data_IF_776914368008
#
_entry.id   IF_776914368008
#
_cell.length_a   1.000
_cell.length_b   1.000
_cell.length_c   1.000
_cell.angle_alpha   90.00
_cell.angle_beta   90.00
_cell.angle_gamma   90.00
#
_symmetry.space_group_name_H-M   'P 1'
#
loop_
_entity.id
_entity.type
_entity.pdbx_description
1 polymer ?
#
# COMPACT_ATOMS: atom_id res chain seq x y z
N UNK A 1 -21.53 -8.03 13.80
CA UNK A 1 -20.04 -7.22 14.68
C UNK A 1 -18.49 -8.52 14.84
N UNK A 2 -19.07 -9.30 14.58
CA UNK A 2 -17.69 -10.73 14.53
C UNK A 2 -16.83 -10.74 13.05
N UNK A 3 -17.72 -10.87 12.14
CA UNK A 3 -17.18 -10.87 10.83
C UNK A 3 -16.76 -9.42 9.98
N UNK A 4 -17.50 -8.29 10.59
CA UNK A 4 -16.92 -7.18 10.17
C UNK A 4 -15.44 -6.75 10.67
N UNK A 5 -14.49 -7.34 11.90
CA UNK A 5 -13.70 -7.63 12.74
C UNK A 5 -12.89 -8.37 11.99
N UNK A 6 -13.42 -9.84 11.41
CA UNK A 6 -12.83 -10.56 10.77
C UNK A 6 -12.01 -10.21 9.37
N UNK A 7 -12.64 -9.34 8.40
CA UNK A 7 -12.89 -8.56 6.98
C UNK A 7 -11.80 -7.40 7.46
N UNK A 8 -12.38 -6.61 8.19
CA UNK A 8 -11.04 -5.46 8.72
C UNK A 8 -9.29 -6.02 8.35
N UNK A 9 -9.73 -6.91 9.64
CA UNK A 9 -7.96 -7.88 10.08
C UNK A 9 -7.50 -8.07 8.56
N UNK A 10 -8.44 -9.27 7.98
CA UNK A 10 -7.58 -9.66 6.38
C UNK A 10 -7.58 -8.43 5.55
N UNK A 11 -7.93 -7.60 5.14
CA UNK A 11 -7.58 -6.32 4.61
C UNK A 11 -6.36 -5.79 5.11
N UNK A 12 -6.08 -5.49 6.42
CA UNK A 12 -5.02 -4.80 6.76
C UNK A 12 -3.26 -5.63 6.46
N UNK A 13 -3.97 -7.12 6.60
CA UNK A 13 -3.03 -8.31 6.86
C UNK A 13 -2.65 -8.02 5.08
N UNK A 14 -3.11 -8.54 4.34
CA UNK A 14 -3.00 -8.02 3.25
C UNK A 14 -2.37 -6.86 2.36
N UNK A 15 -2.79 -5.69 2.78
CA UNK A 15 -1.99 -4.52 2.46
C UNK A 15 -1.04 -4.85 3.31
N UNK A 16 -0.85 -5.08 4.31
CA UNK A 16 0.60 -4.71 5.06
C UNK A 16 1.62 -6.54 4.15
N UNK A 17 1.46 -6.91 4.07
CA UNK A 17 1.81 -7.84 2.72
C UNK A 17 2.29 -7.34 1.53
N UNK A 18 1.23 -6.72 0.83
CA UNK A 18 1.79 -6.14 -0.67
C UNK A 18 2.65 -4.60 -0.22
N UNK A 19 2.67 -4.16 0.93
CA UNK A 19 3.57 -2.94 1.23
C UNK A 19 4.90 -3.79 1.34
N UNK A 20 5.03 -4.48 2.24
CA UNK A 20 6.34 -5.55 2.73
C UNK A 20 6.82 -6.08 1.55
N UNK A 21 5.88 -6.92 0.72
CA UNK A 21 6.50 -7.11 -1.02
C UNK A 21 7.18 -6.32 -1.63
N UNK A 22 6.48 -4.92 -1.72
CA UNK A 22 6.85 -4.08 -2.69
C UNK A 22 8.21 -3.30 -1.99
N UNK A 23 7.91 -3.00 -0.94
CA UNK A 23 9.46 -2.05 -0.18
C UNK A 23 10.32 -2.88 -0.60
N UNK A 24 10.44 -4.57 -0.01
CA UNK A 24 11.65 -5.49 -0.35
C UNK A 24 12.45 -5.42 -1.65
N UNK A 25 11.33 -5.41 -2.48
CA UNK A 25 11.57 -5.46 -4.02
C UNK A 25 12.38 -4.14 -4.93
N UNK A 26 11.44 -2.52 -4.26
CA UNK A 26 11.94 -1.45 -4.34
C UNK A 26 13.13 -1.52 -3.63
N UNK A 27 13.68 -1.85 -2.37
CA UNK A 27 14.53 -1.43 -1.62
C UNK A 27 15.69 -2.60 -2.68
N UNK A 28 15.94 -3.83 -2.92
CA UNK A 28 16.82 -4.74 -3.52
C UNK A 28 16.89 -3.46 -5.10
N UNK A 29 15.98 -2.98 -5.66
CA UNK A 29 16.18 -2.36 -6.81
C UNK A 29 16.92 -1.39 -7.08
N UNK A 30 16.94 -0.72 -5.39
CA UNK A 30 17.51 1.04 -5.16
C UNK A 30 18.99 0.34 -4.85
N UNK A 31 18.57 -0.74 -3.82
CA UNK A 31 20.59 -1.41 -3.75
C UNK A 31 21.27 -1.63 -5.08
N UNK A 32 20.55 -2.40 -5.91
CA UNK A 32 21.26 -2.57 -7.35
C UNK A 32 21.86 -1.62 -7.83
N UNK A 33 20.91 -0.38 -7.75
CA UNK A 33 21.42 0.75 -9.00
C UNK A 33 22.44 1.42 -8.36
N UNK A 34 22.41 1.28 -6.64
CA UNK A 34 23.47 2.59 -6.06
C UNK A 34 24.63 1.18 -6.57
N UNK A 35 25.21 0.41 -6.62
CA UNK A 35 26.15 -0.69 -6.99
C UNK A 35 26.41 -0.02 -8.64
N UNK A 36 25.13 -0.28 -9.35
CA UNK A 36 25.70 0.49 -10.62
C UNK A 36 26.31 2.03 -10.33
N UNK A 37 26.03 2.64 -9.73
CA UNK A 37 26.73 4.25 -10.13
C UNK A 37 25.82 4.78 -10.35
N UNK A 38 24.47 4.29 -10.83
CA UNK A 38 22.85 5.43 -11.38
C UNK A 38 22.17 5.91 -10.62
N UNK A 39 22.14 7.17 -11.06
CA UNK A 39 21.33 8.08 -10.09
C UNK A 39 19.98 7.71 -9.91
N UNK A 40 20.22 7.80 -8.31
CA UNK A 40 18.65 6.86 -7.64
C UNK A 40 17.51 8.18 -7.69
N UNK A 41 16.24 8.30 -8.69
CA UNK A 41 15.80 9.05 -8.39
C UNK A 41 14.61 9.07 -6.98
N UNK A 42 15.02 10.10 -6.36
CA UNK A 42 14.32 10.21 -4.95
C UNK A 42 12.74 9.97 -5.24
N UNK A 43 12.24 9.74 -4.03
CA UNK A 43 10.74 9.75 -4.04
C UNK A 43 9.81 10.84 -4.33
N UNK A 44 8.73 10.92 -5.44
CA UNK A 44 8.61 11.93 -5.29
C UNK A 44 7.63 12.53 -3.80
N UNK A 45 6.89 13.80 -3.41
CA UNK A 45 6.01 13.68 -2.53
C UNK A 45 4.75 13.01 -2.71
N UNK A 46 4.56 13.34 -4.00
CA UNK A 46 3.15 12.67 -4.33
C UNK A 46 3.13 10.85 -4.56
N UNK A 47 4.56 10.48 -3.89
CA UNK A 47 4.25 8.82 -3.94
C UNK A 47 4.21 8.86 -2.30
N UNK A 48 4.79 9.67 -1.38
CA UNK A 48 4.22 9.49 -0.04
C UNK A 48 2.98 10.16 0.27
N UNK A 49 2.52 11.25 -0.41
CA UNK A 49 1.28 11.32 -0.06
C UNK A 49 -0.23 10.32 0.04
N UNK A 50 0.16 9.68 -1.64
CA UNK A 50 -0.91 8.37 -2.30
C UNK A 50 -0.98 7.51 -1.04
N UNK A 51 0.36 7.00 -0.57
CA UNK A 51 0.76 5.87 -0.08
C UNK A 51 -0.28 6.60 1.31
N UNK A 52 0.20 7.27 1.88
CA UNK A 52 -0.85 8.24 3.66
C UNK A 52 -2.10 7.84 2.92
N UNK A 53 -2.79 8.19 1.76
CA UNK A 53 -4.01 8.47 1.61
C UNK A 53 -4.71 7.08 1.77
N UNK A 54 -3.75 5.77 0.56
CA UNK A 54 -4.54 4.61 0.97
C UNK A 54 -4.68 3.72 2.49
N UNK A 55 -3.48 4.49 3.84
CA UNK A 55 -3.71 3.82 4.83
C UNK A 55 -4.39 4.59 5.80
N UNK A 56 -5.07 6.04 4.98
CA UNK A 56 -6.39 6.20 5.84
C UNK A 56 -7.70 5.54 5.04
N UNK A 57 -7.34 5.00 4.00
CA UNK A 57 -8.47 4.81 3.26
C UNK A 57 -8.62 3.07 3.98
N UNK A 58 -7.71 2.68 4.50
CA UNK A 58 -7.59 1.20 5.41
C UNK A 58 -8.26 1.58 6.56
N UNK A 59 -7.52 2.60 7.51
CA UNK A 59 -8.46 2.86 9.08
C UNK A 59 -9.57 3.21 9.02
N UNK A 60 -10.32 4.14 7.61
CA UNK A 60 -11.54 4.19 7.64
C UNK A 60 -12.52 3.31 8.52
N UNK A 61 -12.59 2.06 7.54
CA UNK A 61 -13.68 0.72 8.41
C UNK A 61 -13.82 0.61 9.81
N UNK A 62 -12.47 0.94 10.16
CA UNK A 62 -12.04 0.76 12.14
C UNK A 62 -12.73 1.66 12.81
N UNK A 63 -12.37 2.96 11.99
CA UNK A 63 -13.00 4.35 12.78
C UNK A 63 -14.40 4.31 12.95
N UNK A 64 -15.02 4.15 11.80
CA UNK A 64 -17.00 4.24 11.03
C UNK A 64 -17.15 2.42 11.12
N UNK A 65 -18.30 2.54 12.08
CA UNK A 65 -19.08 1.19 11.63
C UNK A 65 -19.63 1.08 10.16
N UNK A 66 -19.14 0.32 9.12
CA UNK A 66 -19.72 0.18 7.96
C UNK A 66 -20.04 -1.16 7.88
N UNK A 67 -21.32 -0.76 6.81
CA UNK A 67 -21.25 -2.65 6.01
C UNK A 67 -20.39 -3.08 5.71
N UNK A 68 -20.69 -4.52 5.82
CA UNK A 68 -19.04 -5.54 5.67
C UNK A 68 -18.77 -5.45 3.63
N UNK A 69 -20.37 -5.09 3.11
CA UNK A 69 -19.32 -5.10 1.46
C UNK A 69 -18.46 -3.75 1.27
N UNK A 70 -19.24 -2.59 1.75
CA UNK A 70 -18.46 -1.36 2.08
C UNK A 70 -17.06 -1.44 2.68
N UNK A 71 -16.73 -2.06 3.68
CA UNK A 71 -15.19 -2.77 4.29
C UNK A 71 -14.86 -3.22 3.36
N UNK A 72 -15.34 -4.09 2.62
CA UNK A 72 -14.31 -5.51 1.40
C UNK A 72 -14.34 -4.48 0.73
N UNK A 73 -15.28 -3.38 -0.26
CA UNK A 73 -14.72 -2.24 -1.72
C UNK A 73 -13.90 -1.35 -0.87
N UNK A 74 -13.62 -0.65 0.59
CA UNK A 74 -13.09 0.63 0.92
C UNK A 74 -11.57 -0.29 1.05
N UNK A 75 -11.01 -1.87 1.29
CA UNK A 75 -9.85 -2.38 1.67
C UNK A 75 -9.26 -2.88 0.38
N UNK A 76 -10.25 -3.22 -0.60
CA UNK A 76 -9.75 -3.57 -1.94
C UNK A 76 -9.24 -2.50 -2.80
N UNK A 77 -9.67 -0.71 -2.39
CA UNK A 77 -9.72 0.02 -3.15
C UNK A 77 -8.47 0.42 -2.72
N UNK A 78 -7.65 0.35 -1.29
CA UNK A 78 -6.39 0.91 -0.17
C UNK A 78 -5.58 0.17 -1.39
N UNK A 79 -5.55 -1.67 -1.15
CA UNK A 79 -5.18 -1.87 -1.84
C UNK A 79 -4.42 -2.16 -3.01
N UNK A 80 -5.20 -2.16 -3.82
CA UNK A 80 -5.38 -1.89 -5.30
C UNK A 80 -4.58 -0.63 -5.63
N UNK A 81 -5.24 0.79 -4.95
CA UNK A 81 -4.28 2.04 -4.75
C UNK A 81 -2.94 1.54 -4.44
N UNK A 82 -2.34 0.99 -3.41
CA UNK A 82 -1.18 1.17 -2.92
C UNK A 82 -0.34 -0.08 -4.21
N UNK A 83 -0.78 -0.73 -4.43
CA UNK A 83 -0.05 -1.64 -5.90
C UNK A 83 0.33 -0.91 -6.29
N UNK A 84 -0.65 0.19 -7.47
CA UNK A 84 -0.83 0.72 -8.54
C UNK A 84 0.39 1.87 -7.89
N UNK A 85 0.61 2.50 -7.03
CA UNK A 85 1.82 3.34 -6.78
C UNK A 85 2.92 3.21 -6.30
N UNK A 86 3.33 1.78 -5.93
CA UNK A 86 4.39 1.40 -5.51
C UNK A 86 5.07 0.30 -7.03
N UNK A 87 3.92 0.12 -7.54
CA UNK A 87 4.53 -0.51 -9.12
C UNK A 87 4.52 0.82 -10.22
N UNK A 88 3.95 1.60 -10.27
CA UNK A 88 4.72 2.82 -10.79
C UNK A 88 5.93 3.57 -10.46
N UNK A 89 6.15 3.23 -9.54
CA UNK A 89 7.26 3.37 -8.26
C UNK A 89 8.82 2.79 -8.56
N UNK A 90 8.20 1.43 -8.99
CA UNK A 90 9.08 0.14 -9.02
C UNK A 90 9.11 0.46 -10.89
N UNK A 91 8.61 1.02 -11.05
CA UNK A 91 8.99 1.23 -13.24
C UNK A 91 9.73 2.21 -13.36
N UNK A 92 9.95 3.46 -12.51
CA UNK A 92 10.33 4.78 -12.30
C UNK A 92 12.24 4.34 -11.95
N UNK A 93 11.86 3.70 -11.15
CA UNK A 93 13.47 2.83 -10.75
C UNK A 93 13.84 2.15 -11.81
#
# INVERSE_FOLDING_TARGET
>A
MRASFFVCIAGIAVYLCVLLFYFMKISAKKNAMKKEGKKIQKASASFVSSLLLCALVELLPILIPLKIYVIAIVCLCGILGSYLVLKERLEKL
#
